data_IF_158787460642
#
_entry.id   IF_158787460642
#
_cell.length_a   1.000
_cell.length_b   1.000
_cell.length_c   1.000
_cell.angle_alpha   90.00
_cell.angle_beta   90.00
_cell.angle_gamma   90.00
#
_symmetry.space_group_name_H-M   'P 1'
#
loop_
_entity.id
_entity.type
_entity.pdbx_description
1 polymer ?
#
# COMPACT_ATOMS: atom_id res chain seq x y z
N UNK A 1 13.51 -15.45 -1.00
CA UNK A 1 13.63 -14.38 -2.26
C UNK A 1 12.06 -13.12 -2.11
N UNK A 2 10.93 -13.33 -2.58
CA UNK A 2 10.19 -12.36 -2.33
C UNK A 2 10.14 -11.77 -1.28
N UNK A 3 9.74 -12.33 0.06
CA UNK A 3 9.00 -12.02 1.21
C UNK A 3 10.57 -11.95 2.58
N UNK A 4 11.66 -11.70 1.65
CA UNK A 4 13.29 -11.90 2.08
C UNK A 4 13.42 -10.65 2.24
N UNK A 5 13.62 -9.88 3.71
CA UNK A 5 13.87 -8.87 3.40
C UNK A 5 14.98 -7.64 3.24
N UNK A 6 16.10 -9.19 3.15
CA UNK A 6 17.62 -8.98 2.84
C UNK A 6 17.86 -9.10 1.09
N UNK A 7 16.88 -9.28 0.24
CA UNK A 7 16.41 -9.14 -0.99
C UNK A 7 15.36 -8.16 -1.49
N UNK A 8 14.86 -7.52 -0.71
CA UNK A 8 13.89 -6.60 -0.85
C UNK A 8 14.92 -5.40 -2.08
N UNK A 9 15.58 -4.97 -1.50
CA UNK A 9 16.10 -3.82 -2.70
C UNK A 9 16.48 -4.44 -4.02
N UNK A 10 16.64 -5.41 -4.10
CA UNK A 10 16.99 -6.27 -5.40
C UNK A 10 15.58 -6.38 -5.83
N UNK A 11 14.42 -7.07 -5.01
CA UNK A 11 13.24 -7.32 -5.42
C UNK A 11 12.50 -6.32 -6.59
N UNK A 12 12.58 -5.33 -5.10
CA UNK A 12 11.24 -3.86 -5.53
C UNK A 12 11.94 -3.32 -6.57
N UNK A 13 12.77 -2.86 -7.57
CA UNK A 13 12.68 -2.14 -9.17
C UNK A 13 11.77 -3.13 -9.88
N UNK A 14 12.37 -4.35 -9.57
CA UNK A 14 11.38 -5.34 -10.99
C UNK A 14 9.85 -5.42 -10.44
N UNK A 15 9.17 -5.16 -9.47
CA UNK A 15 7.89 -4.97 -8.84
C UNK A 15 7.02 -3.58 -8.84
N UNK A 16 8.40 -2.99 -8.85
CA UNK A 16 7.99 -1.27 -9.23
C UNK A 16 6.90 -0.79 -9.97
N UNK A 17 7.15 -1.29 -11.57
CA UNK A 17 5.76 -1.13 -12.27
C UNK A 17 4.36 -1.19 -12.15
N UNK A 18 4.46 -2.26 -11.53
CA UNK A 18 3.17 -2.59 -10.66
C UNK A 18 2.28 -2.11 -10.06
N UNK A 19 3.65 -1.61 -8.78
CA UNK A 19 2.98 -0.74 -7.82
C UNK A 19 2.62 0.93 -8.51
N UNK A 20 3.53 1.30 -9.46
CA UNK A 20 2.94 2.36 -10.35
C UNK A 20 1.53 2.28 -11.06
N UNK A 21 1.33 1.15 -11.60
CA UNK A 21 0.08 1.14 -12.25
C UNK A 21 -1.20 0.76 -11.08
N UNK A 22 -1.07 0.23 -10.23
CA UNK A 22 -1.36 0.55 -8.67
C UNK A 22 -2.26 1.60 -8.21
N UNK A 23 -1.06 2.85 -8.63
CA UNK A 23 -1.43 4.28 -7.67
C UNK A 23 -1.85 5.01 -9.03
N UNK A 24 -1.88 4.34 -10.23
CA UNK A 24 -2.69 5.05 -11.55
C UNK A 24 -4.46 4.98 -11.76
N UNK A 25 -4.46 3.92 -11.29
CA UNK A 25 -6.41 3.19 -11.14
C UNK A 25 -6.25 3.94 -9.87
N UNK A 26 -5.90 4.00 -8.55
CA UNK A 26 -5.71 4.88 -7.88
C UNK A 26 -6.36 6.36 -7.92
N UNK A 27 -5.37 6.99 -8.59
CA UNK A 27 -5.09 8.34 -9.03
C UNK A 27 -6.39 8.57 -9.49
N UNK A 28 -6.75 8.02 -10.56
CA UNK A 28 -7.97 8.08 -11.52
C UNK A 28 -9.25 8.07 -10.70
N UNK A 29 -9.45 7.32 -9.67
CA UNK A 29 -10.40 7.24 -9.03
C UNK A 29 -10.50 8.40 -7.75
N UNK A 30 -9.08 8.52 -7.45
CA UNK A 30 -9.57 10.31 -6.70
C UNK A 30 -9.64 11.01 -7.77
N UNK A 31 -9.72 11.34 -8.74
CA UNK A 31 -10.16 12.35 -9.88
C UNK A 31 -11.68 12.85 -9.02
N UNK A 32 -12.27 11.74 -9.33
CA UNK A 32 -14.32 11.97 -9.04
C UNK A 32 -14.25 12.21 -7.45
N UNK A 33 -13.41 11.66 -6.82
CA UNK A 33 -12.94 11.52 -5.02
C UNK A 33 -12.22 11.82 -4.50
N UNK A 34 -11.74 13.26 -4.50
CA UNK A 34 -10.92 13.92 -3.76
C UNK A 34 -10.85 13.63 -2.07
N UNK A 35 -9.58 13.59 -1.65
CA UNK A 35 -9.09 12.79 -0.28
C UNK A 35 -8.18 13.60 0.21
N UNK A 36 -7.83 13.72 1.54
CA UNK A 36 -6.89 14.51 2.01
C UNK A 36 -5.67 13.63 2.25
N UNK A 37 -6.23 12.10 2.62
CA UNK A 37 -4.74 11.48 2.97
C UNK A 37 -5.32 9.62 2.63
N UNK A 38 -4.35 9.08 1.74
CA UNK A 38 -4.59 7.46 1.41
C UNK A 38 -4.14 7.23 2.34
N UNK A 39 -5.27 5.95 3.02
CA UNK A 39 -4.47 4.67 3.85
C UNK A 39 -3.91 3.68 3.01
N UNK A 40 -2.71 2.40 2.89
CA UNK A 40 -2.38 1.83 2.54
C UNK A 40 -2.57 0.54 3.23
N UNK A 41 -3.22 -0.55 3.13
CA UNK A 41 -3.05 -1.83 3.57
C UNK A 41 -2.83 -3.38 2.74
N UNK A 42 -2.83 -4.36 3.59
CA UNK A 42 -2.89 -5.43 3.01
C UNK A 42 -1.17 -5.89 2.80
N UNK A 43 -1.02 -7.21 2.70
CA UNK A 43 0.71 -7.78 2.54
C UNK A 43 1.77 -7.39 0.89
N UNK A 44 0.16 -6.92 -0.32
CA UNK A 44 1.34 -6.29 -0.59
C UNK A 44 2.09 -4.81 -0.73
N UNK A 45 1.55 -4.05 0.10
CA UNK A 45 2.19 -2.89 0.71
C UNK A 45 3.17 -2.56 1.40
N UNK A 46 3.67 -4.03 2.20
CA UNK A 46 5.02 -4.14 2.64
C UNK A 46 6.13 -4.06 2.80
N UNK A 47 6.39 -3.66 1.07
CA UNK A 47 7.67 -3.43 0.51
C UNK A 47 7.78 -2.11 0.93
N UNK A 48 9.17 -1.43 1.76
CA UNK A 48 9.65 -0.30 2.27
C UNK A 48 8.82 0.61 1.12
N UNK A 49 9.43 0.66 0.29
CA UNK A 49 9.56 1.79 -0.94
C UNK A 49 7.81 1.68 -1.04
N UNK A 50 7.13 0.66 -0.62
CA UNK A 50 5.43 0.94 -1.57
C UNK A 50 5.19 2.39 -0.98
N UNK A 51 5.07 2.81 0.32
CA UNK A 51 4.48 4.15 0.29
C UNK A 51 5.23 5.65 -0.26
N UNK A 52 6.06 5.52 -0.28
CA UNK A 52 6.63 6.63 -1.42
C UNK A 52 6.17 6.39 -2.70
N UNK A 53 6.53 5.34 -3.12
CA UNK A 53 6.44 5.45 -4.77
C UNK A 53 4.55 5.74 -4.86
N UNK A 54 3.73 5.14 -4.01
CA UNK A 54 2.20 5.55 -4.02
C UNK A 54 2.09 7.30 -4.09
N UNK A 55 2.87 7.93 -2.91
CA UNK A 55 2.35 9.27 -2.39
C UNK A 55 2.87 10.06 -3.74
N UNK A 56 4.28 9.70 -4.38
CA UNK A 56 4.60 10.32 -5.18
C UNK A 56 3.94 10.71 -6.46
N UNK A 57 3.29 9.03 -6.62
CA UNK A 57 2.39 9.34 -8.23
C UNK A 57 0.64 9.74 -7.63
N UNK A 58 0.64 9.21 -6.92
CA UNK A 58 -0.93 10.08 -6.07
C UNK A 58 -1.04 11.66 -6.16
N UNK A 59 0.02 12.04 -5.74
CA UNK A 59 0.42 14.03 -5.46
C UNK A 59 -0.47 13.73 -3.91
N UNK A 60 -0.86 12.63 -2.99
CA UNK A 60 -1.62 13.25 -2.35
C UNK A 60 -1.13 12.15 -0.77
N UNK A 61 -1.35 12.75 0.34
CA UNK A 61 -0.21 11.77 1.66
C UNK A 61 -0.49 10.33 1.52
N UNK A 62 0.46 9.53 1.29
CA UNK A 62 0.18 7.86 2.12
C UNK A 62 0.10 7.60 3.37
N UNK A 63 -0.32 6.89 4.05
CA UNK A 63 -0.14 6.50 5.06
C UNK A 63 0.06 4.95 5.19
N UNK A 64 0.98 4.43 5.51
CA UNK A 64 0.89 3.05 5.94
C UNK A 64 1.57 2.40 7.08
N UNK A 65 0.22 2.00 7.92
CA UNK A 65 -0.16 1.24 8.97
C UNK A 65 1.52 0.14 9.30
N UNK A 66 2.09 0.14 10.43
CA UNK A 66 2.72 -0.65 11.18
C UNK A 66 2.74 -2.33 10.44
N UNK A 67 1.86 -2.52 10.45
CA UNK A 67 1.19 -3.98 10.05
C UNK A 67 -0.20 -4.25 9.66
N UNK A 68 0.75 -3.51 8.32
CA UNK A 68 -0.31 -3.11 6.83
C UNK A 68 -1.29 -4.75 6.16
N UNK A 69 -0.34 -5.75 6.78
CA UNK A 69 -0.88 -7.36 6.57
C UNK A 69 -2.28 -7.45 7.47
N UNK A 70 -2.14 -6.80 8.64
CA UNK A 70 -2.74 -7.03 9.76
C UNK A 70 -3.98 -6.43 9.65
N UNK A 71 -4.11 -5.25 9.35
CA UNK A 71 -5.70 -4.21 8.90
C UNK A 71 -6.82 -4.81 9.09
N UNK A 72 -6.87 -5.35 7.83
CA UNK A 72 -8.27 -5.91 7.71
C UNK A 72 -8.49 -7.44 8.59
N UNK A 73 -7.78 -8.28 9.03
CA UNK A 73 -8.27 -9.16 9.87
C UNK A 73 -8.68 -8.71 11.20
N UNK A 74 -7.60 -7.58 11.64
CA UNK A 74 -8.02 -7.43 12.77
C UNK A 74 -9.38 -6.69 12.95
N UNK A 75 -9.20 -5.34 11.93
CA UNK A 75 -11.29 -5.00 11.81
C UNK A 75 -12.22 -6.25 12.05
N UNK A 76 -11.81 -7.58 11.16
CA UNK A 76 -13.02 -8.52 10.96
C UNK A 76 -12.88 -9.11 12.36
N UNK A 77 -11.92 -9.80 13.41
CA UNK A 77 -11.68 -10.07 14.45
C UNK A 77 -12.84 -8.84 15.43
N UNK A 78 -12.09 -7.56 15.67
CA UNK A 78 -13.38 -6.97 16.01
C UNK A 78 -14.56 -6.60 16.07
N UNK A 79 -14.95 -7.36 15.09
CA UNK A 79 -16.61 -7.36 14.95
C UNK A 79 -17.22 -8.74 15.15
N UNK A 80 -16.55 -9.48 15.08
CA UNK A 80 -16.60 -11.12 15.93
C UNK A 80 -16.95 -11.13 17.00
N UNK A 81 -17.80 -10.65 17.41
CA UNK A 81 -18.00 -10.22 18.89
C UNK A 81 -19.69 -11.28 19.19
N UNK A 82 -19.49 -12.54 19.28
CA UNK A 82 -20.50 -13.42 19.89
C UNK A 82 -20.04 -13.91 20.95
#
# INVERSE_FOLDING_TARGET
MKRDPAQEANVFPVVKPVVEKMASIVKRSLEEYPVDTVYVVGGACCFTQFEEVFEKYLGTPVVKPAAPLLVTPLGIAMNCTE
#
